data_IF_758205238932
#
_entry.id   IF_758205238932
#
_cell.length_a   1.000
_cell.length_b   1.000
_cell.length_c   1.000
_cell.angle_alpha   90.00
_cell.angle_beta   90.00
_cell.angle_gamma   90.00
#
_symmetry.space_group_name_H-M   'P 1'
#
loop_
_entity.id
_entity.type
_entity.pdbx_description
1 polymer ?
#
# COMPACT_ATOMS: atom_id res chain seq x y z
N UNK A 1 21.68 1.69 -24.80
CA UNK A 1 20.92 2.92 -25.64
C UNK A 1 20.93 4.05 -24.64
N UNK A 2 20.90 4.72 -24.91
CA UNK A 2 20.10 5.86 -24.50
C UNK A 2 18.86 6.37 -24.85
N UNK A 3 17.93 5.99 -23.99
CA UNK A 3 16.45 6.40 -24.02
C UNK A 3 16.36 7.65 -24.21
N UNK A 4 16.04 7.96 -25.82
CA UNK A 4 15.85 9.44 -26.14
C UNK A 4 14.72 10.45 -24.77
N UNK A 5 15.72 11.43 -23.89
CA UNK A 5 14.65 11.93 -22.70
C UNK A 5 13.23 12.28 -23.02
N UNK A 6 12.32 11.07 -22.84
CA UNK A 6 10.76 11.50 -22.72
C UNK A 6 10.41 12.92 -21.34
N UNK A 7 9.72 13.55 -22.07
CA UNK A 7 9.39 15.12 -21.03
C UNK A 7 8.56 13.86 -19.56
N UNK A 8 8.99 14.25 -18.32
CA UNK A 8 8.48 13.11 -17.29
C UNK A 8 7.07 14.30 -17.22
N UNK A 9 5.78 13.46 -16.27
CA UNK A 9 5.24 14.26 -15.85
C UNK A 9 5.56 14.92 -14.41
N UNK A 10 5.12 16.32 -14.18
CA UNK A 10 6.23 17.07 -12.99
C UNK A 10 5.34 16.16 -12.08
N UNK A 11 3.78 16.31 -11.82
CA UNK A 11 3.12 16.18 -11.19
C UNK A 11 2.34 15.83 -10.99
N UNK A 12 1.30 14.90 -10.07
CA UNK A 12 -0.51 14.73 -10.35
C UNK A 12 -1.00 15.60 -9.46
N UNK A 13 -1.58 16.42 -10.42
CA UNK A 13 -2.38 17.47 -9.74
C UNK A 13 -4.20 17.05 -9.55
N UNK A 14 -4.45 17.14 -7.95
CA UNK A 14 -5.86 16.61 -7.49
C UNK A 14 -6.61 18.14 -7.74
N UNK A 15 -7.31 17.81 -8.23
CA UNK A 15 -8.11 19.37 -8.92
C UNK A 15 -9.52 18.98 -7.90
N UNK A 16 -10.25 18.14 -7.63
CA UNK A 16 -11.01 17.86 -6.89
C UNK A 16 -10.76 16.70 -6.16
N UNK A 17 -11.13 16.59 -4.60
CA UNK A 17 -11.21 15.48 -4.05
C UNK A 17 -12.19 15.32 -3.16
N UNK A 18 -13.06 14.29 -2.86
CA UNK A 18 -14.02 14.31 -1.78
C UNK A 18 -13.75 12.44 -1.45
N UNK A 19 -14.02 12.08 -0.15
CA UNK A 19 -14.16 10.49 -0.03
C UNK A 19 -14.20 9.69 -1.11
N UNK A 20 -15.47 10.15 -2.09
CA UNK A 20 -16.04 9.29 -3.16
C UNK A 20 -15.17 9.65 -4.47
N UNK A 21 -14.87 11.00 -4.93
CA UNK A 21 -14.55 11.16 -6.28
C UNK A 21 -13.41 12.18 -5.77
N UNK A 22 -12.20 12.05 -6.87
CA UNK A 22 -11.41 12.52 -7.21
C UNK A 22 -11.60 12.33 -9.01
N UNK A 23 -10.53 13.61 -9.07
CA UNK A 23 -10.34 13.99 -10.26
C UNK A 23 -8.62 13.95 -10.18
N UNK A 24 -7.93 13.73 -11.10
CA UNK A 24 -6.61 14.09 -11.32
C UNK A 24 -6.18 14.44 -12.80
N UNK A 25 -4.84 15.40 -12.61
CA UNK A 25 -4.50 15.68 -13.72
C UNK A 25 -3.11 15.37 -13.99
N UNK A 26 -2.90 14.56 -14.88
CA UNK A 26 -1.37 13.60 -15.49
C UNK A 26 -0.88 14.82 -16.67
N UNK A 27 0.09 15.47 -16.41
CA UNK A 27 1.00 16.73 -17.40
C UNK A 27 2.52 16.78 -17.11
N UNK A 28 3.62 17.04 -18.11
CA UNK A 28 2.85 17.35 -19.82
C UNK A 28 2.73 15.21 -19.81
N UNK A 29 2.02 14.78 -21.11
CA UNK A 29 2.78 13.65 -21.69
C UNK A 29 3.09 13.76 -22.99
N UNK A 30 4.02 12.69 -23.65
CA UNK A 30 3.74 12.74 -24.99
C UNK A 30 3.10 12.29 -25.88
N UNK A 31 3.06 12.81 -27.09
CA UNK A 31 1.66 12.59 -27.46
C UNK A 31 1.46 10.92 -27.83
N UNK A 32 0.18 10.79 -27.86
CA UNK A 32 -0.10 8.72 -27.71
C UNK A 32 -0.30 8.41 -26.27
N UNK A 33 0.79 9.17 -25.22
CA UNK A 33 0.58 8.68 -23.78
C UNK A 33 -0.43 8.77 -22.71
N UNK A 34 -1.41 9.48 -22.81
CA UNK A 34 -2.30 9.93 -22.45
C UNK A 34 -3.33 8.83 -22.66
N UNK A 35 -3.34 8.33 -24.05
CA UNK A 35 -4.20 7.33 -24.05
C UNK A 35 -3.73 6.19 -23.45
N UNK A 36 -2.73 5.82 -23.89
CA UNK A 36 -2.32 4.29 -22.69
C UNK A 36 -2.26 4.19 -21.65
N UNK A 37 -1.67 5.46 -20.81
CA UNK A 37 -1.97 5.32 -19.34
C UNK A 37 -3.08 5.60 -18.96
N UNK A 38 -4.17 5.96 -19.57
CA UNK A 38 -5.48 6.51 -19.40
C UNK A 38 -6.61 5.24 -19.46
N UNK A 39 -6.21 4.41 -20.38
CA UNK A 39 -6.76 3.10 -20.81
C UNK A 39 -6.02 2.57 -19.76
N UNK A 40 -5.60 1.99 -19.44
CA UNK A 40 -4.57 0.77 -18.80
C UNK A 40 -5.10 0.92 -17.79
N UNK A 41 -4.61 2.42 -16.84
CA UNK A 41 -5.08 2.99 -15.21
C UNK A 41 -7.10 2.11 -14.89
N UNK A 42 -7.46 2.65 -16.39
CA UNK A 42 -8.85 2.27 -16.04
C UNK A 42 -9.02 0.82 -15.93
N UNK A 43 -8.67 0.31 -17.02
CA UNK A 43 -9.07 -1.15 -16.93
C UNK A 43 -8.48 -2.11 -15.87
N UNK A 44 -7.16 -1.76 -15.31
CA UNK A 44 -6.94 -2.19 -13.76
C UNK A 44 -7.69 -1.24 -12.54
N UNK A 45 -8.17 -0.12 -12.69
CA UNK A 45 -9.03 0.04 -11.41
C UNK A 45 -10.30 -0.61 -11.69
N UNK A 46 -11.00 -0.51 -12.71
CA UNK A 46 -12.44 -1.50 -12.90
C UNK A 46 -12.49 -2.84 -12.51
N UNK A 47 -11.12 -3.89 -12.52
CA UNK A 47 -11.20 -5.05 -12.64
C UNK A 47 -10.60 -5.68 -11.49
N UNK A 48 -9.28 -4.96 -10.79
CA UNK A 48 -8.15 -5.63 -10.20
C UNK A 48 -8.02 -5.52 -8.92
N UNK A 49 -8.64 -4.24 -8.56
CA UNK A 49 -8.69 -3.79 -7.31
C UNK A 49 -9.56 -5.09 -6.46
N UNK A 50 -8.78 -5.29 -5.27
CA UNK A 50 -9.20 -5.68 -4.19
C UNK A 50 -10.36 -5.06 -3.94
N UNK A 51 -11.45 -6.12 -2.59
CA UNK A 51 -12.64 -5.69 -2.10
C UNK A 51 -13.01 -6.97 -1.15
N UNK A 52 -14.14 -6.22 -0.72
CA UNK A 52 -15.08 -6.99 0.53
C UNK A 52 -16.88 -7.35 -0.24
N UNK A 53 -17.37 -8.65 -0.29
CA UNK A 53 -18.67 -8.56 -0.40
C UNK A 53 -18.98 -9.58 -0.19
N UNK A 54 -20.40 -10.21 -0.22
CA UNK A 54 -21.24 -11.06 0.28
C UNK A 54 -21.04 -12.28 -0.37
N UNK A 55 -20.96 -13.39 -0.64
CA UNK A 55 -20.48 -14.36 -1.20
C UNK A 55 -21.84 -15.53 -1.17
N UNK A 56 -22.14 -15.44 -0.58
CA UNK A 56 -23.79 -16.77 -0.15
C UNK A 56 -23.88 -16.04 0.81
N UNK A 57 -25.09 -16.86 1.55
CA UNK A 57 -26.50 -16.11 2.89
C UNK A 57 -26.97 -17.76 2.91
N UNK A 58 -27.05 -18.08 4.14
CA UNK A 58 -28.08 -19.16 4.63
C UNK A 58 -29.15 -18.48 5.76
N UNK A 59 -30.83 -18.70 5.06
CA UNK A 59 -31.64 -18.31 5.67
C UNK A 59 -32.93 -19.01 6.17
N UNK A 60 -33.01 -19.50 8.08
CA UNK A 60 -33.19 -19.98 8.40
C UNK A 60 -34.98 -20.11 7.70
N UNK A 61 -35.72 -21.31 7.12
CA UNK A 61 -36.80 -21.50 6.50
C UNK A 61 -36.61 -21.09 5.18
N UNK A 62 -35.81 -21.22 4.41
CA UNK A 62 -35.36 -20.89 2.94
C UNK A 62 -34.36 -21.82 2.82
N UNK A 63 -34.84 -22.64 1.46
CA UNK A 63 -33.98 -23.73 0.94
C UNK A 63 -32.63 -23.22 -0.42
N UNK A 64 -33.74 -22.44 -1.09
CA UNK A 64 -33.57 -21.70 -2.58
C UNK A 64 -33.49 -20.29 -2.76
N UNK A 65 -33.46 -20.00 -3.52
CA UNK A 65 -33.17 -18.16 -3.97
C UNK A 65 -34.83 -17.61 -4.48
N UNK A 66 -35.69 -18.67 -4.76
CA UNK A 66 -37.09 -18.32 -4.90
C UNK A 66 -37.69 -18.73 -3.98
N UNK A 67 -37.45 -19.07 -2.79
CA UNK A 67 -38.82 -18.77 -1.68
C UNK A 67 -38.93 -17.36 -1.13
N UNK A 68 -39.86 -17.74 -0.09
CA UNK A 68 -41.16 -16.87 0.37
C UNK A 68 -40.03 -17.08 2.13
N UNK A 69 -40.59 -16.18 2.67
CA UNK A 69 -40.08 -16.01 4.24
C UNK A 69 -41.06 -15.67 4.83
N UNK A 70 -41.80 -16.11 6.20
CA UNK A 70 -43.32 -15.96 6.72
C UNK A 70 -42.89 -14.60 7.53
N UNK A 71 -44.12 -13.51 7.18
CA UNK A 71 -43.98 -12.43 7.58
C UNK A 71 -42.93 -11.20 7.27
N UNK A 72 -42.11 -11.94 5.83
CA UNK A 72 -41.23 -10.61 5.19
C UNK A 72 -41.77 -10.44 4.47
N UNK A 73 -41.74 -9.17 3.33
CA UNK A 73 -42.88 -8.59 2.32
C UNK A 73 -41.69 -9.05 1.10
N UNK A 74 -40.61 -8.83 0.97
CA UNK A 74 -39.76 -9.50 -0.10
C UNK A 74 -39.75 -10.80 -0.08
N UNK A 75 -38.90 -11.75 -1.64
CA UNK A 75 -38.62 -12.44 -1.50
C UNK A 75 -37.00 -12.99 -1.20
N UNK A 76 -36.88 -14.00 -1.46
CA UNK A 76 -35.06 -13.97 -1.15
C UNK A 76 -34.29 -13.48 -2.24
N UNK A 77 -34.97 -13.47 -3.56
CA UNK A 77 -34.35 -13.07 -4.66
C UNK A 77 -33.96 -11.66 -4.76
N UNK A 78 -34.93 -10.76 -4.25
CA UNK A 78 -34.97 -9.25 -3.79
C UNK A 78 -34.18 -8.93 -2.37
N UNK A 79 -34.22 -9.68 -1.50
CA UNK A 79 -33.47 -10.21 -0.44
C UNK A 79 -32.02 -9.86 -0.58
N UNK A 80 -31.54 -10.93 -2.04
CA UNK A 80 -30.02 -11.13 -2.28
C UNK A 80 -29.72 -9.93 -3.00
N UNK A 81 -30.62 -9.53 -4.12
CA UNK A 81 -30.25 -7.87 -4.56
C UNK A 81 -29.82 -6.50 -4.12
N UNK A 82 -30.83 -6.70 -2.84
CA UNK A 82 -30.61 -5.62 -1.85
C UNK A 82 -29.37 -6.17 -1.01
N UNK A 83 -28.76 -7.06 -0.61
CA UNK A 83 -27.26 -7.86 -0.24
C UNK A 83 -25.94 -7.19 -0.57
N UNK A 84 -26.64 -7.81 -2.41
CA UNK A 84 -25.05 -7.21 -2.95
C UNK A 84 -25.06 -5.96 -3.13
N UNK A 85 -25.91 -4.92 -2.94
CA UNK A 85 -25.56 -3.39 -2.71
C UNK A 85 -25.12 -2.92 -1.34
N UNK A 86 -24.26 -3.74 -0.61
CA UNK A 86 -24.19 -3.58 0.54
C UNK A 86 -22.45 -3.63 0.37
N UNK A 87 -21.20 -2.13 0.98
CA UNK A 87 -20.57 -2.33 0.75
C UNK A 87 -19.60 -2.02 2.51
N UNK A 88 -18.90 -2.81 2.16
CA UNK A 88 -17.70 -3.67 3.12
C UNK A 88 -16.48 -2.97 3.41
N UNK A 89 -16.22 -2.07 4.55
CA UNK A 89 -14.57 -1.69 4.51
C UNK A 89 -13.97 -2.14 5.98
N UNK A 90 -12.94 -2.90 5.82
CA UNK A 90 -12.21 -3.74 7.03
C UNK A 90 -11.92 -2.58 8.25
N UNK A 91 -11.87 -3.03 9.40
CA UNK A 91 -12.11 -2.21 10.55
C UNK A 91 -10.65 -2.89 10.78
N UNK A 92 -10.39 -3.75 11.08
CA UNK A 92 -8.79 -4.14 11.66
C UNK A 92 -7.60 -4.68 10.90
N UNK A 93 -6.71 -4.21 11.86
CA UNK A 93 -5.30 -4.15 10.88
C UNK A 93 -5.01 -5.72 10.09
N UNK A 94 -5.45 -6.59 10.72
CA UNK A 94 -4.81 -7.83 10.18
C UNK A 94 -6.07 -8.25 9.04
N UNK A 95 -5.66 -9.28 8.16
CA UNK A 95 -6.50 -9.16 6.73
C UNK A 95 -7.30 -10.78 6.78
N UNK A 96 -8.67 -10.24 6.89
CA UNK A 96 -9.60 -11.38 6.95
C UNK A 96 -9.96 -11.57 5.38
N UNK A 97 -9.69 -13.23 5.55
CA UNK A 97 -10.20 -13.72 3.73
C UNK A 97 -12.14 -13.95 4.05
N UNK A 98 -11.93 -14.85 4.67
CA UNK A 98 -13.79 -14.43 4.99
C UNK A 98 -14.42 -14.75 6.75
N UNK A 99 -15.81 -14.30 6.31
CA UNK A 99 -16.17 -13.76 7.91
C UNK A 99 -17.54 -14.33 7.66
N UNK A 100 -18.22 -15.01 8.75
CA UNK A 100 -19.21 -15.56 8.62
C UNK A 100 -20.14 -14.54 10.04
N UNK A 101 -21.36 -13.77 9.19
CA UNK A 101 -21.58 -12.74 10.23
C UNK A 101 -23.16 -13.55 10.88
N UNK A 102 -23.97 -13.73 11.99
CA UNK A 102 -25.03 -14.20 12.09
C UNK A 102 -25.70 -13.42 12.63
N UNK A 103 -27.06 -13.03 12.07
CA UNK A 103 -28.05 -12.37 12.75
C UNK A 103 -29.36 -12.85 13.05
N UNK A 104 -29.90 -12.50 14.11
CA UNK A 104 -31.24 -12.96 14.39
C UNK A 104 -32.03 -11.85 14.87
N UNK A 105 -32.99 -11.19 13.70
CA UNK A 105 -33.26 -10.38 13.60
C UNK A 105 -35.27 -10.47 14.48
N UNK A 106 -35.50 -9.53 15.57
CA UNK A 106 -37.15 -10.18 15.96
C UNK A 106 -37.47 -8.65 16.33
N UNK A 107 -38.62 -8.11 16.31
CA UNK A 107 -39.72 -7.42 16.43
C UNK A 107 -39.11 -6.10 16.22
N UNK A 108 -38.15 -5.86 15.28
CA UNK A 108 -38.18 -4.76 13.95
C UNK A 108 -39.08 -4.98 12.76
N UNK A 109 -39.40 -3.83 11.93
CA UNK A 109 -40.53 -3.44 11.43
C UNK A 109 -39.26 -3.48 9.76
N UNK A 110 -37.94 -3.27 9.78
CA UNK A 110 -36.88 -2.91 8.99
C UNK A 110 -35.75 -3.87 9.54
N UNK A 111 -35.15 -4.29 8.17
CA UNK A 111 -33.92 -4.83 8.17
C UNK A 111 -33.19 -3.97 6.98
N UNK A 112 -31.98 -3.20 7.99
CA UNK A 112 -30.86 -2.47 6.96
C UNK A 112 -29.67 -2.71 7.39
N UNK A 113 -28.77 -2.65 6.23
CA UNK A 113 -27.66 -3.24 6.37
C UNK A 113 -26.28 -2.69 7.41
N UNK A 114 -26.83 -1.70 8.07
CA UNK A 114 -26.67 -1.14 9.28
C UNK A 114 -26.54 -2.38 10.70
N UNK A 115 -27.69 -3.06 10.62
CA UNK A 115 -27.37 -4.22 11.28
C UNK A 115 -26.27 -5.09 11.23
N UNK A 116 -25.98 -5.10 9.53
CA UNK A 116 -24.66 -6.10 9.41
C UNK A 116 -23.52 -5.65 9.99
N UNK A 117 -23.49 -4.27 10.02
CA UNK A 117 -22.50 -3.56 10.16
C UNK A 117 -21.81 -3.86 11.60
N UNK A 118 -22.94 -3.36 12.64
CA UNK A 118 -22.86 -4.03 14.10
C UNK A 118 -22.85 -5.01 14.32
N UNK A 119 -23.49 -5.86 13.73
CA UNK A 119 -22.99 -7.85 14.24
C UNK A 119 -21.42 -7.84 14.02
N UNK A 120 -20.65 -7.43 12.62
CA UNK A 120 -19.48 -7.76 12.90
C UNK A 120 -18.39 -7.06 13.45
N UNK A 121 -17.66 -7.40 13.89
CA UNK A 121 -16.07 -7.02 14.04
C UNK A 121 -15.52 -6.29 13.34
N UNK A 122 -15.21 -7.05 12.41
CA UNK A 122 -14.35 -6.81 11.13
C UNK A 122 -14.66 -6.14 10.38
N UNK A 123 -16.26 -5.70 10.26
CA UNK A 123 -16.05 -5.21 8.94
C UNK A 123 -17.50 -3.96 9.19
N UNK A 124 -17.02 -2.53 8.53
CA UNK A 124 -18.19 -1.36 8.81
C UNK A 124 -18.58 -1.42 7.35
N UNK A 125 -19.89 -0.98 7.45
CA UNK A 125 -20.57 -0.97 6.71
C UNK A 125 -20.81 0.56 6.05
N UNK A 126 -20.79 0.72 4.72
CA UNK A 126 -20.37 2.42 4.27
C UNK A 126 -22.14 2.68 3.83
N UNK A 127 -22.94 2.18 3.91
CA UNK A 127 -24.15 2.68 3.22
C UNK A 127 -24.97 1.80 4.57
N UNK A 128 -24.93 1.76 5.56
CA UNK A 128 -26.08 1.57 6.78
C UNK A 128 -27.32 1.71 6.37
N UNK A 129 -27.78 3.30 6.03
CA UNK A 129 -29.19 3.24 5.87
C UNK A 129 -30.19 2.14 4.89
N UNK A 130 -29.02 1.47 3.80
CA UNK A 130 -29.71 0.70 2.78
C UNK A 130 -30.91 -0.46 2.99
N UNK A 131 -32.17 -0.46 2.92
CA UNK A 131 -32.98 -1.38 3.53
C UNK A 131 -32.75 -2.55 2.62
N UNK A 132 -32.76 -3.59 2.92
CA UNK A 132 -32.62 -4.91 2.83
C UNK A 132 -33.80 -5.55 2.47
N UNK A 133 -34.82 -5.73 3.51
CA UNK A 133 -36.45 -5.96 3.64
C UNK A 133 -36.86 -5.52 4.76
N UNK A 134 -38.32 -5.56 4.86
CA UNK A 134 -39.54 -5.13 5.32
C UNK A 134 -40.38 -6.16 5.96
N UNK A 135 -40.35 -6.71 7.49
CA UNK A 135 -40.92 -7.58 7.77
C UNK A 135 -42.10 -6.93 8.48
N UNK A 136 -43.15 -8.25 9.37
CA UNK A 136 -43.51 -7.76 10.06
C UNK A 136 -43.07 -7.64 11.65
N UNK A 137 -43.88 -7.00 12.23
CA UNK A 137 -43.20 -6.64 13.87
C UNK A 137 -43.38 -8.10 15.08
N UNK A 138 -44.19 -9.12 14.24
CA UNK A 138 -43.98 -10.34 14.96
C UNK A 138 -42.79 -11.78 14.07
N UNK A 139 -42.48 -11.01 13.08
CA UNK A 139 -41.33 -11.73 12.74
C UNK A 139 -40.62 -12.18 13.10
N UNK A 140 -39.84 -13.27 12.73
CA UNK A 140 -38.42 -13.44 12.92
C UNK A 140 -37.59 -13.97 12.13
N UNK A 141 -36.50 -13.34 11.26
CA UNK A 141 -35.10 -13.74 10.55
C UNK A 141 -34.02 -13.90 11.50
N UNK A 142 -33.84 -15.44 10.87
CA UNK A 142 -32.48 -16.10 11.39
C UNK A 142 -31.98 -15.80 10.00
N UNK A 143 -30.20 -14.94 9.95
CA UNK A 143 -30.03 -15.15 8.85
C UNK A 143 -28.27 -15.09 9.03
N UNK A 144 -27.45 -15.73 8.36
CA UNK A 144 -25.68 -16.30 8.23
C UNK A 144 -25.60 -15.58 6.84
N UNK A 145 -24.45 -14.32 7.15
CA UNK A 145 -24.12 -13.82 5.73
C UNK A 145 -22.55 -14.43 5.56
N UNK A 146 -22.27 -14.48 4.69
CA UNK A 146 -20.97 -15.22 4.33
C UNK A 146 -20.25 -13.92 3.46
N UNK A 147 -19.44 -13.16 4.16
CA UNK A 147 -18.52 -11.73 3.44
C UNK A 147 -17.23 -12.98 3.27
N UNK A 148 -16.65 -12.23 2.05
CA UNK A 148 -15.42 -12.55 1.37
C UNK A 148 -14.63 -11.76 0.89
N UNK A 149 -13.34 -11.92 0.72
CA UNK A 149 -12.65 -11.03 -0.25
C UNK A 149 -12.48 -11.31 -1.92
N UNK A 150 -12.20 -10.57 -2.86
CA UNK A 150 -11.69 -11.03 -4.44
C UNK A 150 -12.00 -9.98 -5.16
N UNK A 151 -11.44 -10.10 -6.18
CA UNK A 151 -11.56 -9.20 -7.07
C UNK A 151 -12.51 -8.92 -8.30
N UNK A 152 -13.07 -7.85 -8.78
CA UNK A 152 -13.57 -7.61 -10.16
C UNK A 152 -14.87 -8.27 -9.72
N UNK A 153 -15.91 -8.92 -10.72
CA UNK A 153 -17.03 -10.17 -10.53
C UNK A 153 -16.96 -11.37 -10.56
N UNK A 154 -17.00 -11.80 -9.70
CA UNK A 154 -17.19 -13.38 -9.65
C UNK A 154 -18.58 -13.84 -9.31
N UNK A 155 -19.12 -15.03 -10.47
CA UNK A 155 -20.13 -15.28 -10.48
C UNK A 155 -20.58 -16.88 -9.32
N UNK A 156 -21.74 -16.96 -8.53
CA UNK A 156 -22.14 -17.62 -7.91
C UNK A 156 -21.78 -18.60 -7.89
N UNK A 157 -21.82 -19.90 -9.19
CA UNK A 157 -21.06 -20.67 -9.16
C UNK A 157 -19.62 -20.95 -8.67
N UNK A 158 -18.82 -19.66 -8.77
CA UNK A 158 -17.81 -20.40 -8.18
C UNK A 158 -17.50 -20.38 -6.23
N UNK A 159 -18.80 -19.16 -6.08
CA UNK A 159 -18.72 -19.40 -4.52
C UNK A 159 -19.49 -21.03 -4.15
N UNK A 160 -19.78 -21.80 -4.93
CA UNK A 160 -20.25 -22.94 -4.49
C UNK A 160 -19.55 -24.22 -4.02
N UNK A 161 -19.08 -23.89 -2.57
CA UNK A 161 -18.18 -24.70 -2.03
C UNK A 161 -18.42 -26.07 -1.86
N UNK A 162 -17.60 -27.17 -2.57
CA UNK A 162 -17.70 -28.00 -2.39
C UNK A 162 -18.50 -29.10 -1.50
N UNK A 163 -17.99 -28.24 -0.29
CA UNK A 163 -18.79 -28.99 1.15
C UNK A 163 -19.81 -27.98 1.55
N UNK A 164 -20.94 -27.20 1.07
CA UNK A 164 -21.72 -26.18 1.36
C UNK A 164 -23.01 -26.89 2.00
N UNK A 165 -22.94 -26.46 3.42
CA UNK A 165 -24.45 -27.04 4.05
C UNK A 165 -25.54 -26.54 3.45
N UNK A 166 -26.75 -28.06 3.64
CA UNK A 166 -28.06 -27.72 3.43
C UNK A 166 -28.17 -26.35 3.71
N UNK A 167 -29.38 -25.44 2.79
CA UNK A 167 -29.70 -24.22 2.83
C UNK A 167 -28.55 -22.72 2.36
N UNK A 168 -27.87 -22.84 2.06
CA UNK A 168 -26.71 -22.12 1.76
C UNK A 168 -27.01 -21.45 0.06
N UNK A 169 -27.17 -20.69 0.40
CA UNK A 169 -27.55 -19.97 -0.98
C UNK A 169 -25.85 -19.02 -1.64
N UNK A 170 -25.33 -19.30 -2.31
CA UNK A 170 -24.10 -18.90 -2.90
C UNK A 170 -24.76 -17.41 -3.80
N UNK A 171 -24.18 -16.57 -3.67
CA UNK A 171 -24.18 -14.98 -4.52
C UNK A 171 -23.12 -14.44 -5.02
N UNK A 172 -23.30 -14.44 -6.19
CA UNK A 172 -22.58 -13.62 -7.30
C UNK A 172 -22.05 -12.38 -6.93
N UNK A 173 -20.79 -11.75 -6.65
CA UNK A 173 -19.87 -10.65 -6.11
C UNK A 173 -19.57 -10.19 -6.84
N UNK A 174 -19.59 -8.57 -6.58
CA UNK A 174 -19.13 -7.21 -7.58
C UNK A 174 -18.28 -6.75 -5.99
N UNK A 175 -16.70 -7.18 -6.06
CA UNK A 175 -15.88 -6.57 -5.23
C UNK A 175 -14.90 -5.63 -5.94
N UNK A 176 -15.06 -4.87 -7.30
CA UNK A 176 -14.20 -3.80 -7.48
C UNK A 176 -14.95 -2.56 -6.52
N UNK A 177 -14.31 -1.89 -5.76
CA UNK A 177 -14.48 -0.84 -4.83
C UNK A 177 -14.75 0.50 -5.72
N UNK A 178 -14.47 0.53 -7.22
CA UNK A 178 -14.88 1.65 -8.04
C UNK A 178 -16.31 1.68 -8.87
N UNK A 179 -16.87 2.37 -8.88
CA UNK A 179 -18.05 2.88 -9.53
C UNK A 179 -17.93 3.21 -11.05
N UNK A 180 -17.15 3.95 -11.26
CA UNK A 180 -16.95 4.93 -12.22
C UNK A 180 -15.57 5.16 -12.36
N UNK A 181 -14.90 5.10 -13.90
CA UNK A 181 -13.56 6.06 -14.10
C UNK A 181 -13.80 6.07 -15.55
N UNK A 182 -13.56 7.50 -15.42
CA UNK A 182 -13.72 8.45 -17.03
C UNK A 182 -12.45 9.01 -17.10
N UNK A 183 -12.01 9.10 -18.41
CA UNK A 183 -11.00 9.84 -18.89
C UNK A 183 -11.13 11.14 -19.46
N UNK A 184 -10.21 11.97 -20.01
CA UNK A 184 -9.91 13.05 -21.07
C UNK A 184 -9.01 13.41 -21.53
N UNK A 185 -8.45 13.59 -22.43
CA UNK A 185 -6.99 13.79 -22.98
C UNK A 185 -7.21 15.10 -23.48
N UNK A 186 -6.61 16.06 -23.30
CA UNK A 186 -6.73 17.37 -23.44
C UNK A 186 -4.85 17.49 -23.96
N UNK A 187 -4.96 18.78 -25.07
CA UNK A 187 -3.53 18.97 -25.71
C UNK A 187 -3.09 19.88 -24.36
N UNK A 188 -1.80 19.76 -24.17
CA UNK A 188 -1.23 21.29 -23.49
C UNK A 188 0.31 21.94 -24.20
N UNK A 189 0.59 22.68 -23.75
CA UNK A 189 1.73 23.55 -24.55
C UNK A 189 2.86 23.27 -23.39
N UNK A 190 3.97 22.86 -23.70
CA UNK A 190 5.09 22.66 -22.95
C UNK A 190 6.23 23.85 -23.73
N UNK A 191 7.29 25.41 -23.04
CA UNK A 191 7.72 25.51 -24.23
C UNK A 191 7.07 26.31 -25.27
N UNK A 192 7.80 26.13 -26.45
CA UNK A 192 7.60 26.25 -27.81
C UNK A 192 6.62 25.39 -28.30
N UNK A 193 6.03 23.92 -27.75
CA UNK A 193 5.80 22.75 -28.32
C UNK A 193 4.09 22.96 -28.12
N UNK A 194 2.81 22.64 -28.53
CA UNK A 194 1.51 22.51 -28.25
C UNK A 194 0.81 21.15 -28.25
N UNK A 195 1.85 20.11 -28.94
CA UNK A 195 1.26 19.01 -28.93
C UNK A 195 1.58 18.10 -28.21
N UNK A 196 1.84 18.12 -26.67
CA UNK A 196 2.25 17.48 -25.43
C UNK A 196 0.38 17.40 -25.10
N UNK A 197 0.58 16.33 -24.36
CA UNK A 197 -1.42 15.57 -23.48
C UNK A 197 -0.88 16.26 -22.28
N UNK A 198 -2.48 16.17 -21.64
CA UNK A 198 -2.58 16.17 -21.08
C UNK A 198 -4.07 15.45 -20.28
N UNK A 199 -3.64 14.02 -19.37
CA UNK A 199 -4.83 13.55 -18.95
C UNK A 199 -5.23 14.00 -17.90
N UNK A 200 -6.48 13.46 -18.22
CA UNK A 200 -7.53 14.06 -16.47
C UNK A 200 -8.38 13.02 -16.82
N UNK A 201 -8.14 12.46 -15.35
CA UNK A 201 -9.04 11.13 -14.78
C UNK A 201 -9.65 11.59 -14.11
N UNK A 202 -11.39 11.45 -14.18
CA UNK A 202 -11.98 11.24 -12.89
C UNK A 202 -12.40 9.94 -12.32
N UNK A 203 -12.25 9.33 -10.97
CA UNK A 203 -12.13 8.43 -10.48
C UNK A 203 -13.50 8.36 -8.85
N UNK A 204 -14.51 7.91 -9.56
CA UNK A 204 -15.95 7.56 -8.42
C UNK A 204 -15.52 6.13 -7.56
N UNK A 205 -15.60 6.47 -6.71
CA UNK A 205 -15.23 5.02 -5.04
C UNK A 205 -16.70 4.81 -4.69
N UNK A 206 -16.97 3.74 -3.98
CA UNK A 206 -18.02 3.51 -2.94
C UNK A 206 -17.92 3.92 -1.69
N UNK A 207 -16.63 4.39 -1.28
CA UNK A 207 -16.54 4.68 0.04
C UNK A 207 -15.28 4.00 0.69
N UNK A 208 -15.29 2.44 -0.12
CA UNK A 208 -14.68 1.64 1.12
C UNK A 208 -13.26 1.97 0.45
N UNK A 209 -12.51 2.17 -0.40
CA UNK A 209 -11.67 3.34 -0.97
C UNK A 209 -11.22 4.33 -0.78
N UNK A 210 -10.40 5.03 -0.70
CA UNK A 210 -10.23 6.38 -1.01
C UNK A 210 -9.96 6.69 -2.27
N UNK A 211 -10.19 7.41 -3.68
CA UNK A 211 -9.81 7.49 -4.89
C UNK A 211 -8.32 8.12 -5.34
N UNK A 212 -7.58 8.53 -4.40
CA UNK A 212 -6.10 8.74 -4.46
C UNK A 212 -5.37 7.30 -3.84
N UNK A 213 -5.71 6.82 -3.06
CA UNK A 213 -5.34 5.05 -2.58
C UNK A 213 -5.70 4.16 -3.93
N UNK A 214 -6.88 4.35 -4.67
CA UNK A 214 -7.08 3.42 -5.52
C UNK A 214 -6.26 3.37 -6.89
N UNK A 215 -6.06 4.52 -7.20
CA UNK A 215 -5.12 5.14 -8.40
C UNK A 215 -3.43 4.60 -7.87
N UNK A 216 -3.42 5.21 -6.74
CA UNK A 216 -1.89 4.22 -6.38
C UNK A 216 -1.75 3.00 -6.38
N UNK A 217 -2.40 1.97 -5.69
CA UNK A 217 -3.01 0.54 -5.88
C UNK A 217 -2.96 0.09 -7.38
N UNK A 218 -3.77 0.72 -8.64
CA UNK A 218 -3.79 0.43 -10.20
C UNK A 218 -2.63 0.19 -10.23
N UNK A 219 -1.75 1.33 -10.12
CA UNK A 219 -0.42 2.04 -10.66
C UNK A 219 0.68 1.38 -10.45
N UNK A 220 0.50 0.37 -9.16
CA UNK A 220 1.47 -0.72 -8.66
C UNK A 220 0.97 -2.35 -9.29
N UNK A 221 -0.28 -2.26 -9.53
CA UNK A 221 -0.34 -3.23 -10.12
C UNK A 221 0.24 -3.35 -11.56
N UNK A 222 0.09 -2.21 -12.52
CA UNK A 222 0.65 -2.18 -13.77
C UNK A 222 2.23 -2.38 -13.47
N UNK A 223 2.81 -1.54 -12.60
CA UNK A 223 4.54 -1.17 -12.53
C UNK A 223 4.80 -3.15 -12.46
N UNK A 224 4.04 -3.65 -11.30
CA UNK A 224 4.73 -5.15 -11.25
C UNK A 224 4.37 -6.26 -12.52
N UNK A 225 3.49 -6.22 -12.94
CA UNK A 225 3.27 -6.57 -14.40
C UNK A 225 4.25 -6.58 -15.35
N UNK A 226 5.26 -5.63 -15.52
CA UNK A 226 5.60 -4.60 -16.53
C UNK A 226 7.07 -4.89 -15.82
N UNK A 227 7.14 -5.22 -14.71
CA UNK A 227 8.91 -5.34 -14.00
C UNK A 227 9.05 -6.98 -14.33
N UNK A 228 8.33 -7.92 -15.12
CA UNK A 228 8.31 -9.16 -15.53
C UNK A 228 9.28 -8.94 -16.98
N UNK A 229 8.45 -7.89 -17.91
CA UNK A 229 9.19 -7.40 -18.98
C UNK A 229 10.39 -7.04 -18.89
N UNK A 230 11.26 -6.05 -17.77
CA UNK A 230 12.31 -5.54 -17.67
C UNK A 230 13.20 -6.54 -17.15
N UNK A 231 14.47 -5.78 -17.17
CA UNK A 231 15.41 -6.66 -16.39
C UNK A 231 15.43 -5.75 -15.19
N UNK A 232 15.47 -6.63 -14.24
CA UNK A 232 15.27 -6.17 -12.65
C UNK A 232 16.04 -4.66 -12.36
N UNK A 233 17.13 -4.55 -13.39
CA UNK A 233 18.24 -3.16 -13.04
C UNK A 233 17.76 -2.00 -13.19
N UNK A 234 16.55 -1.73 -13.38
CA UNK A 234 15.55 -0.57 -14.03
C UNK A 234 16.15 0.69 -13.07
N UNK A 235 17.40 1.51 -13.11
CA UNK A 235 17.74 2.54 -12.12
C UNK A 235 17.13 3.46 -13.38
N UNK A 236 16.13 4.24 -12.67
CA UNK A 236 15.95 5.19 -13.22
C UNK A 236 16.81 6.53 -13.54
N UNK A 237 17.45 6.61 -14.61
CA UNK A 237 18.57 7.55 -14.72
C UNK A 237 17.93 9.13 -14.55
N UNK A 238 17.48 9.64 -14.12
CA UNK A 238 17.05 10.98 -13.23
C UNK A 238 18.76 11.72 -13.36
N UNK A 239 19.29 12.52 -13.95
CA UNK A 239 20.20 13.26 -13.35
C UNK A 239 20.05 13.72 -12.32
N UNK A 240 19.00 14.60 -11.58
CA UNK A 240 19.04 14.69 -10.52
C UNK A 240 19.53 13.48 -8.92
N UNK A 241 18.43 12.37 -9.37
CA UNK A 241 18.70 11.23 -8.05
C UNK A 241 19.92 11.13 -8.26
N UNK A 242 21.59 11.06 -9.31
CA UNK A 242 22.45 10.33 -9.11
C UNK A 242 23.12 11.28 -8.62
N UNK A 243 22.91 12.42 -8.07
CA UNK A 243 23.95 13.35 -6.67
C UNK A 243 23.29 12.87 -5.16
N UNK A 244 22.09 12.53 -5.09
CA UNK A 244 21.45 11.99 -3.77
C UNK A 244 22.14 10.46 -3.12
N UNK A 245 21.22 9.69 -4.57
CA UNK A 245 22.37 7.80 -4.66
C UNK A 245 23.48 8.05 -4.36
N UNK A 246 24.32 8.85 -4.72
CA UNK A 246 25.63 8.96 -4.64
C UNK A 246 26.18 9.23 -2.92
N UNK A 247 25.44 10.47 -2.93
CA UNK A 247 25.56 10.81 -1.47
C UNK A 247 25.15 9.90 -0.40
N UNK A 248 23.97 8.65 -1.25
CA UNK A 248 23.57 7.64 0.40
C UNK A 248 24.53 6.47 0.27
N UNK A 249 24.80 6.36 -1.26
CA UNK A 249 25.50 5.14 -1.12
C UNK A 249 27.12 5.33 -0.33
N UNK A 250 27.33 6.60 -0.79
CA UNK A 250 28.69 6.98 0.29
C UNK A 250 28.63 7.08 1.59
N UNK A 251 27.67 7.51 1.76
CA UNK A 251 26.65 7.69 3.63
C UNK A 251 26.93 5.98 3.98
N UNK A 252 26.38 5.49 3.24
CA UNK A 252 26.17 3.95 3.70
C UNK A 252 27.57 3.30 3.88
N UNK A 253 28.51 3.56 2.70
CA UNK A 253 29.86 3.18 2.75
C UNK A 253 30.42 3.27 3.97
N UNK A 254 30.16 4.69 4.20
CA UNK A 254 30.66 5.26 5.41
C UNK A 254 30.37 4.76 7.05
N UNK A 255 29.21 4.56 6.78
CA UNK A 255 28.23 4.04 7.85
C UNK A 255 29.08 2.65 8.20
N UNK A 256 28.86 1.36 7.39
CA UNK A 256 29.59 0.04 7.46
C UNK A 256 30.94 0.45 7.78
N UNK A 257 32.00 1.31 7.31
CA UNK A 257 33.36 1.43 7.82
C UNK A 257 33.19 2.04 9.27
N UNK A 258 32.69 2.64 9.44
CA UNK A 258 32.62 3.71 10.60
C UNK A 258 32.22 2.55 12.02
N UNK A 259 31.51 1.17 11.97
CA UNK A 259 30.72 0.30 12.36
C UNK A 259 32.11 -0.86 12.70
N UNK A 260 32.64 -0.91 11.89
CA UNK A 260 34.23 -1.75 11.87
C UNK A 260 34.54 -2.06 13.01
N UNK A 261 34.52 -3.22 13.77
CA UNK A 261 35.33 -3.37 15.12
C UNK A 261 37.00 -3.14 14.99
N UNK A 262 37.24 -2.45 16.33
CA UNK A 262 38.79 -2.19 16.02
C UNK A 262 39.80 -3.91 15.76
N UNK A 263 39.29 -4.40 16.21
CA UNK A 263 40.09 -5.82 15.92
C UNK A 263 40.13 -6.43 14.22
N UNK A 264 39.23 -5.97 13.69
CA UNK A 264 39.50 -6.15 12.27
C UNK A 264 40.41 -4.63 11.84
N UNK A 265 41.10 -4.25 11.89
CA UNK A 265 42.04 -2.77 11.95
C UNK A 265 43.58 -3.69 11.93
N UNK A 266 44.20 -3.60 11.04
CA UNK A 266 45.73 -4.35 10.54
C UNK A 266 46.49 -2.79 11.49
N UNK A 267 46.22 -3.05 12.70
CA UNK A 267 46.91 -1.84 14.24
C UNK A 267 47.49 -2.92 14.79
N UNK A 268 49.05 -2.72 15.17
CA UNK A 268 50.07 -3.15 15.59
C UNK A 268 49.42 -3.29 17.48
N UNK A 269 49.71 -4.93 18.11
CA UNK A 269 49.12 -4.77 19.27
C UNK A 269 49.36 -4.27 20.38
N UNK A 270 50.28 -3.46 20.14
CA UNK A 270 50.17 -2.19 21.30
C UNK A 270 49.38 -0.88 21.06
N UNK A 271 48.99 -0.60 19.57
CA UNK A 271 48.39 0.10 19.74
C UNK A 271 46.72 -0.17 20.04
N UNK A 272 46.47 -1.56 19.36
CA UNK A 272 45.34 -2.12 19.80
C UNK A 272 45.23 -1.69 21.05
N UNK A 273 46.15 -3.08 22.10
CA UNK A 273 46.07 -2.63 23.39
C UNK A 273 45.69 -1.20 24.20
N UNK A 274 46.23 -0.03 24.16
CA UNK A 274 46.42 0.89 24.27
C UNK A 274 44.44 2.08 24.39
N UNK A 275 43.78 1.29 22.70
CA UNK A 275 42.47 1.93 22.51
C UNK A 275 41.36 0.78 23.40
N UNK A 276 41.64 -0.23 23.51
CA UNK A 276 40.87 -1.21 24.19
C UNK A 276 41.27 -0.81 26.24
N UNK A 277 42.45 0.12 26.15
CA UNK A 277 42.28 0.63 27.33
C UNK A 277 41.72 1.54 27.75
N UNK A 278 41.81 2.14 26.97
CA UNK A 278 40.54 3.61 26.66
C UNK A 278 39.09 3.67 26.78
N UNK A 279 38.98 2.23 26.65
CA UNK A 279 37.63 1.63 26.43
C UNK A 279 36.83 1.74 25.09
N UNK A 280 37.51 2.02 23.47
CA UNK A 280 37.47 2.18 22.57
C UNK A 280 37.72 1.16 21.65
N UNK A 281 35.96 0.86 21.70
CA UNK A 281 36.07 -0.45 20.74
C UNK A 281 35.61 -0.27 19.63
N UNK A 282 35.05 0.81 18.91
CA UNK A 282 34.77 0.80 17.21
C UNK A 282 35.19 1.62 16.24
N UNK A 283 35.74 2.53 15.08
CA UNK A 283 36.38 3.47 14.35
C UNK A 283 35.31 4.30 14.46
N UNK A 284 33.81 4.45 14.70
CA UNK A 284 33.22 5.44 14.93
C UNK A 284 33.05 6.37 16.33
N UNK A 285 33.78 5.33 17.36
CA UNK A 285 34.03 6.56 18.99
C UNK A 285 35.78 6.53 18.21
N UNK A 286 36.90 5.89 17.50
CA UNK A 286 37.84 6.20 17.63
C UNK A 286 38.19 7.83 16.70
N UNK A 287 36.98 7.76 15.55
CA UNK A 287 36.98 9.06 14.94
C UNK A 287 36.60 10.34 15.93
N UNK A 288 36.05 10.30 16.41
CA UNK A 288 35.41 11.33 17.48
C UNK A 288 36.57 12.09 18.22
N UNK A 289 37.63 11.31 18.90
CA UNK A 289 38.43 12.05 19.32
C UNK A 289 39.78 12.65 18.77
N UNK A 290 40.13 13.97 19.07
CA UNK A 290 41.23 14.40 18.33
C UNK A 290 42.66 13.81 18.83
N UNK A 291 43.31 14.02 18.04
CA UNK A 291 44.93 13.75 18.18
C UNK A 291 45.62 14.24 19.48
N UNK A 292 45.42 15.62 20.21
CA UNK A 292 45.48 15.57 21.50
C UNK A 292 44.79 14.92 22.50
N UNK A 293 43.68 14.82 22.38
CA UNK A 293 43.16 13.59 23.69
C UNK A 293 43.44 12.11 23.61
N UNK A 294 44.23 11.68 22.57
CA UNK A 294 44.72 10.33 22.25
C UNK A 294 45.75 10.26 22.81
N UNK A 295 46.85 11.44 23.01
CA UNK A 295 48.11 11.90 23.47
C UNK A 295 48.07 11.85 25.24
N UNK A 296 46.45 12.14 25.44
CA UNK A 296 46.38 12.03 27.46
C UNK A 296 46.64 10.32 27.62
N UNK A 297 46.19 9.40 26.60
CA UNK A 297 45.99 8.33 27.19
C UNK A 297 47.55 7.14 27.82
N UNK A 298 47.25 6.53 29.30
CA UNK A 298 48.55 5.96 29.52
C UNK A 298 49.22 4.87 28.63
N UNK A 299 50.28 4.84 28.01
CA UNK A 299 51.31 4.26 27.16
C UNK A 299 51.04 4.59 25.90
N UNK A 300 50.01 5.73 25.36
CA UNK A 300 50.29 6.02 24.07
C UNK A 300 51.18 6.85 23.58
N UNK A 301 52.23 6.63 22.29
CA UNK A 301 52.86 7.03 21.88
C UNK A 301 52.64 7.54 20.14
N UNK A 302 53.88 8.50 20.37
CA UNK A 302 53.75 9.17 19.02
C UNK A 302 53.40 8.37 17.80
N UNK A 303 54.86 7.02 18.11
CA UNK A 303 54.65 5.76 16.78
C UNK A 303 53.33 5.44 16.66
N UNK A 304 52.17 5.19 17.78
CA UNK A 304 51.18 4.60 17.83
C UNK A 304 49.89 5.14 17.18
N UNK A 305 50.16 6.71 17.41
CA UNK A 305 49.37 7.44 16.83
C UNK A 305 49.28 7.97 15.50
N UNK A 306 50.67 8.03 14.82
CA UNK A 306 51.26 7.80 13.43
C UNK A 306 50.73 6.68 12.49
N UNK A 307 50.64 5.56 13.04
CA UNK A 307 49.90 4.09 12.31
C UNK A 307 48.84 4.61 12.63
N UNK A 308 47.71 4.94 13.59
CA UNK A 308 46.04 4.82 13.32
C UNK A 308 45.91 6.04 12.43
N UNK A 309 46.80 7.08 12.43
CA UNK A 309 46.71 8.34 11.04
C UNK A 309 46.20 7.68 10.14
N UNK A 310 47.92 7.07 9.72
CA UNK A 310 47.88 5.92 8.28
C UNK A 310 46.69 5.24 8.11
N UNK A 311 46.10 4.41 8.90
CA UNK A 311 45.24 3.57 8.87
C UNK A 311 43.69 4.30 8.46
N UNK A 312 43.52 5.50 9.53
CA UNK A 312 42.40 6.38 9.12
C UNK A 312 42.54 7.03 7.20
N UNK A 313 43.45 7.32 7.06
CA UNK A 313 43.77 8.26 5.77
C UNK A 313 43.84 7.28 4.71
N UNK A 314 43.90 5.69 4.96
CA UNK A 314 43.96 5.19 4.06
C UNK A 314 42.64 4.57 3.80
N UNK A 315 41.54 4.90 4.58
CA UNK A 315 40.43 4.48 4.33
C UNK A 315 39.48 5.73 4.47
N UNK A 316 39.87 6.86 4.29
CA UNK A 316 39.44 8.10 4.04
C UNK A 316 38.81 9.22 4.72
N UNK A 317 39.09 8.37 6.22
CA UNK A 317 38.70 9.48 7.62
C UNK A 317 39.62 10.10 8.16
N UNK A 318 39.15 10.97 9.12
CA UNK A 318 40.04 12.27 9.76
C UNK A 318 39.84 11.93 11.49
N UNK A 319 40.56 12.57 12.40
CA UNK A 319 40.20 12.45 13.87
C UNK A 319 39.30 13.92 13.62
N UNK A 320 38.34 13.89 14.87
CA UNK A 320 37.83 14.81 15.12
C UNK A 320 36.58 15.14 13.59
N UNK A 321 36.07 14.32 13.31
CA UNK A 321 35.11 14.08 12.53
C UNK A 321 33.71 14.08 13.09
N UNK A 322 32.61 14.93 12.82
CA UNK A 322 31.55 15.21 13.37
C UNK A 322 30.29 14.13 12.97
N UNK A 323 30.11 13.02 13.37
CA UNK A 323 29.16 11.96 13.51
C UNK A 323 27.64 12.32 13.65
N UNK A 324 27.35 13.69 14.00
CA UNK A 324 25.91 14.02 14.37
C UNK A 324 25.28 14.12 13.06
N UNK A 325 25.63 14.68 11.95
CA UNK A 325 25.26 14.65 10.44
C UNK A 325 24.85 12.80 10.10
N UNK A 326 25.64 11.48 10.52
CA UNK A 326 25.62 10.43 10.32
C UNK A 326 24.26 9.36 11.17
N UNK A 327 23.43 9.90 11.78
CA UNK A 327 22.57 9.13 12.51
C UNK A 327 22.87 7.63 12.83
N UNK A 328 24.28 7.48 13.35
CA UNK A 328 24.49 6.06 14.17
C UNK A 328 24.03 4.90 14.91
N UNK A 329 23.07 5.83 15.61
CA UNK A 329 22.09 5.55 16.84
C UNK A 329 20.92 5.02 16.36
N UNK A 330 20.21 4.91 15.45
CA UNK A 330 19.14 4.46 15.14
C UNK A 330 19.21 2.50 14.24
N UNK A 331 19.06 2.21 15.50
CA UNK A 331 19.04 0.46 15.33
C UNK A 331 19.18 0.11 17.23
#
# INVERSE_FOLDING_TARGET
MAILNFVKPDKIVLQKATDFEAQFEFRPLEPGYGVTIGNALRRVLLNSLEGYAIIGINIAGADHEFATIKGVTEDVTDIILNLKQVRFKLKVDHEVSTEKITLSIKNKTEFTAGMIGEASPAFQVMNPELLICTMDSSAKLDIEITVGKGRGYVPAEEHKEKNSHFGYIPVDAIFTPIKNVKYVIENTRVEQRTDFEKLIMEVVTDGTIHPEEAVKQASRILIQHLLIITDENITFDTKEDKKEDLVDEQTLQLRKMLKTPLEDLDLSVRAFNCLKAAKINSLSELVQYEQEDLMKFRNFGQKSLSEIEQVLHERGLSFGMDLSKLKLDDE
#
